data_IF_523211375312
#
_entry.id   IF_523211375312
#
_cell.length_a   1.000
_cell.length_b   1.000
_cell.length_c   1.000
_cell.angle_alpha   90.00
_cell.angle_beta   90.00
_cell.angle_gamma   90.00
#
_symmetry.space_group_name_H-M   'P 1'
#
loop_
_entity.id
_entity.type
_entity.pdbx_description
1 polymer ?
#
# COMPACT_ATOMS: atom_id res chain seq x y z
N UNK A 1 11.99 -18.84 13.61
CA UNK A 1 12.15 -17.46 14.62
C UNK A 1 10.52 -17.47 14.97
N UNK A 2 10.24 -17.27 16.17
CA UNK A 2 9.20 -17.19 17.02
C UNK A 2 8.35 -15.82 16.68
N UNK A 3 7.19 -15.98 16.43
CA UNK A 3 6.16 -14.75 16.04
C UNK A 3 6.43 -13.56 17.21
N UNK A 4 6.73 -13.69 18.39
CA UNK A 4 6.90 -13.02 19.78
C UNK A 4 8.15 -12.32 19.90
N UNK A 5 9.29 -12.45 18.71
CA UNK A 5 10.63 -11.51 18.51
C UNK A 5 10.65 -11.16 16.93
N UNK A 6 9.89 -11.24 16.49
CA UNK A 6 10.06 -10.55 14.96
C UNK A 6 9.43 -9.30 15.39
N UNK A 7 10.76 -8.44 14.75
CA UNK A 7 10.74 -7.48 13.92
C UNK A 7 10.14 -7.81 12.29
N UNK A 8 9.05 -7.10 11.99
CA UNK A 8 8.71 -7.10 10.47
C UNK A 8 9.34 -6.35 9.86
N UNK A 9 9.47 -6.48 8.74
CA UNK A 9 10.07 -5.74 7.75
C UNK A 9 8.80 -4.71 6.88
N UNK A 10 7.52 -4.95 6.97
CA UNK A 10 6.60 -3.81 6.93
C UNK A 10 5.47 -3.74 7.81
N UNK A 11 4.62 -2.70 7.71
CA UNK A 11 3.66 -2.32 8.49
C UNK A 11 2.33 -1.61 7.26
N UNK A 12 1.62 -2.03 7.26
CA UNK A 12 0.33 -1.01 6.62
C UNK A 12 -0.46 -0.83 7.41
N UNK A 13 -0.26 0.86 7.75
CA UNK A 13 -1.16 1.22 8.64
C UNK A 13 -2.00 2.64 7.70
N UNK A 14 -3.05 1.72 7.58
CA UNK A 14 -4.37 2.48 7.12
C UNK A 14 -4.67 3.87 8.10
N UNK A 15 -4.27 5.39 7.29
CA UNK A 15 -4.24 6.24 8.05
C UNK A 15 -5.79 6.89 7.57
N UNK A 16 -6.28 6.11 6.56
CA UNK A 16 -8.02 6.60 6.09
C UNK A 16 -7.93 5.51 5.45
N UNK A 17 -9.66 5.26 5.55
CA UNK A 17 -10.21 4.61 4.94
C UNK A 17 -11.13 5.15 3.45
N UNK A 18 -11.21 6.38 3.52
CA UNK A 18 -11.72 7.26 3.21
C UNK A 18 -10.97 7.37 1.60
N UNK A 19 -12.09 6.74 0.31
CA UNK A 19 -11.10 7.58 -1.11
C UNK A 19 -11.89 8.20 -1.69
N UNK A 20 -11.64 8.79 -2.83
CA UNK A 20 -12.15 9.89 -3.45
C UNK A 20 -11.86 9.28 -5.30
N UNK A 21 -11.87 7.80 -5.14
CA UNK A 21 -12.20 7.14 -6.35
C UNK A 21 -12.66 5.71 -6.14
N UNK A 22 -12.82 5.80 -6.69
CA UNK A 22 -14.33 4.24 -6.97
C UNK A 22 -13.09 3.47 -8.24
N UNK A 23 -12.32 2.80 -8.11
CA UNK A 23 -11.59 2.15 -9.27
C UNK A 23 -12.20 0.62 -9.34
N UNK A 24 -12.24 0.40 -10.52
CA UNK A 24 -13.27 -0.84 -10.74
C UNK A 24 -12.55 -2.16 -10.56
N UNK A 25 -11.15 -1.87 -10.54
CA UNK A 25 -10.19 -3.25 -9.42
C UNK A 25 -10.32 -2.85 -8.41
N UNK A 26 -10.44 -2.50 -7.34
CA UNK A 26 -10.91 -2.31 -6.16
C UNK A 26 -11.91 -2.63 -5.37
N UNK A 27 -11.85 -3.53 -4.33
CA UNK A 27 -12.90 -4.13 -3.67
C UNK A 27 -13.99 -3.12 -3.20
N UNK A 28 -13.28 -1.91 -2.35
CA UNK A 28 -14.09 -0.70 -1.54
C UNK A 28 -13.47 -1.59 -0.28
N UNK A 29 -14.10 -1.10 0.85
CA UNK A 29 -14.64 -1.14 1.88
C UNK A 29 -15.70 -0.74 2.40
N UNK A 30 -16.75 -1.69 3.48
CA UNK A 30 -17.91 -1.43 3.58
C UNK A 30 -17.77 -0.74 5.41
N UNK A 31 -16.64 -0.28 6.02
CA UNK A 31 -16.18 -0.05 7.37
C UNK A 31 -16.42 1.35 6.96
N UNK A 32 -17.07 1.98 8.58
CA UNK A 32 -17.44 3.69 8.89
C UNK A 32 -16.11 4.56 8.55
N UNK A 33 -16.30 5.27 7.20
CA UNK A 33 -15.66 6.35 7.43
C UNK A 33 -14.72 6.74 8.14
N UNK A 34 -13.15 6.85 8.20
CA UNK A 34 -12.80 7.38 9.58
C UNK A 34 -11.13 7.64 8.75
N UNK A 35 -11.05 8.87 9.47
CA UNK A 35 -9.46 9.62 9.35
C UNK A 35 -9.03 9.46 11.11
N UNK A 36 -7.82 8.68 10.86
CA UNK A 36 -6.58 8.99 12.43
C UNK A 36 -6.19 9.88 12.84
N UNK A 37 -7.17 9.92 14.34
CA UNK A 37 -6.80 11.05 14.86
C UNK A 37 -4.98 11.12 14.87
N UNK A 38 -5.00 12.33 15.71
CA UNK A 38 -3.49 12.50 16.55
C UNK A 38 -3.21 11.50 17.31
N UNK A 39 -3.71 11.29 18.12
CA UNK A 39 -3.62 10.31 19.63
C UNK A 39 -3.63 8.80 18.53
N UNK A 40 -4.55 8.62 18.55
CA UNK A 40 -4.49 7.41 17.47
C UNK A 40 -3.07 6.52 16.57
N UNK A 41 -2.69 7.87 15.94
CA UNK A 41 -1.79 8.02 15.44
C UNK A 41 -0.58 7.79 15.93
N UNK A 42 -0.23 8.64 16.73
CA UNK A 42 1.03 8.40 17.77
C UNK A 42 0.70 7.13 18.92
N UNK A 43 -0.41 6.64 19.39
CA UNK A 43 -0.30 4.98 19.75
C UNK A 43 0.29 4.19 19.30
N UNK A 44 -0.62 4.40 17.79
CA UNK A 44 0.22 3.13 16.62
C UNK A 44 1.66 3.35 17.01
N UNK A 45 1.76 4.54 16.57
CA UNK A 45 3.51 4.60 15.92
C UNK A 45 4.14 4.50 16.93
N UNK A 46 4.14 4.86 18.37
CA UNK A 46 4.76 4.17 19.31
C UNK A 46 5.25 2.58 19.76
N UNK A 47 3.50 1.77 19.48
CA UNK A 47 4.03 0.69 19.56
C UNK A 47 4.48 -0.34 18.62
N UNK A 48 4.67 0.43 17.09
CA UNK A 48 5.40 -0.46 16.13
C UNK A 48 7.17 0.52 15.94
N UNK A 49 6.99 1.35 16.91
CA UNK A 49 8.90 1.47 16.95
C UNK A 49 9.84 0.69 17.76
N UNK A 50 10.43 0.62 16.57
CA UNK A 50 11.71 -0.46 16.86
C UNK A 50 10.92 -2.07 16.35
N UNK A 51 10.02 -2.45 16.07
CA UNK A 51 9.23 -3.65 15.56
C UNK A 51 9.45 -3.56 14.35
N UNK A 52 9.29 -2.37 13.36
CA UNK A 52 8.92 -1.92 12.14
C UNK A 52 9.69 -1.48 11.32
N UNK A 53 10.48 -1.62 9.96
CA UNK A 53 11.46 -0.90 9.09
C UNK A 53 10.30 0.27 8.59
N UNK A 54 9.88 -0.53 7.96
CA UNK A 54 8.60 0.39 6.28
C UNK A 54 7.43 0.94 6.96
N UNK A 55 6.74 1.67 6.84
CA UNK A 55 5.66 2.21 7.50
C UNK A 55 4.99 2.75 5.98
N UNK A 56 3.86 2.31 5.66
CA UNK A 56 2.91 2.22 4.90
C UNK A 56 1.83 2.90 4.83
N UNK A 57 1.39 4.03 5.07
CA UNK A 57 0.30 4.96 5.12
C UNK A 57 -0.79 4.41 4.19
N UNK A 58 -1.17 3.51 3.73
CA UNK A 58 -2.88 2.86 3.09
C UNK A 58 -2.19 1.43 3.21
N UNK A 59 -3.70 0.89 3.28
CA UNK A 59 -4.07 -0.23 3.11
C UNK A 59 -5.31 -0.06 2.37
N UNK A 60 -6.22 0.47 2.30
CA UNK A 60 -7.54 0.76 1.83
C UNK A 60 -7.40 2.49 1.70
N UNK A 61 -8.38 3.03 0.81
CA UNK A 61 -8.48 4.89 1.23
C UNK A 61 -7.50 5.11 0.38
N UNK A 62 -7.45 7.03 0.16
CA UNK A 62 -6.48 6.92 -0.34
C UNK A 62 -5.71 8.11 1.14
N UNK A 63 -4.84 8.16 0.52
CA UNK A 63 -3.38 8.79 2.25
C UNK A 63 -3.63 10.45 2.12
N UNK A 64 -3.28 10.68 0.70
CA UNK A 64 -3.42 12.27 0.38
C UNK A 64 -4.71 12.84 0.89
N UNK A 65 -5.75 12.07 0.74
CA UNK A 65 -6.96 12.64 1.38
C UNK A 65 -7.50 13.33 3.44
N UNK A 66 -5.99 12.65 3.78
CA UNK A 66 -5.79 12.71 5.04
C UNK A 66 -5.09 13.72 5.12
N UNK A 67 -5.68 14.91 5.77
CA UNK A 67 -5.27 16.77 6.16
C UNK A 67 -4.05 16.04 7.00
N UNK A 68 -3.44 15.73 7.84
CA UNK A 68 -2.03 15.37 8.73
C UNK A 68 -0.98 14.93 7.95
N UNK A 69 -1.53 14.41 6.70
CA UNK A 69 -0.61 13.53 6.42
C UNK A 69 1.03 13.84 6.02
N UNK A 70 0.66 15.14 5.79
CA UNK A 70 2.47 15.41 5.82
C UNK A 70 2.97 15.35 7.15
N UNK A 71 2.20 15.58 8.76
CA UNK A 71 2.90 16.04 10.09
C UNK A 71 2.97 14.29 10.54
N UNK A 72 1.99 13.49 9.98
CA UNK A 72 2.28 11.90 10.31
C UNK A 72 3.45 11.44 9.84
N UNK A 73 3.38 11.77 8.45
CA UNK A 73 4.87 11.62 7.49
C UNK A 73 6.08 11.89 8.41
N UNK A 74 5.83 13.32 8.87
CA UNK A 74 7.19 14.00 9.36
C UNK A 74 7.31 13.12 11.00
N UNK A 75 6.36 12.92 11.09
CA UNK A 75 6.73 12.25 13.33
C UNK A 75 6.94 10.57 13.04
N UNK A 76 6.34 9.98 12.05
CA UNK A 76 7.25 8.58 11.36
C UNK A 76 8.26 8.49 10.88
N UNK A 77 8.96 9.75 10.38
CA UNK A 77 10.26 9.49 9.81
C UNK A 77 11.48 10.01 11.39
N UNK A 78 10.87 10.73 12.10
CA UNK A 78 11.82 11.03 13.33
C UNK A 78 11.36 10.02 14.27
N UNK A 79 10.04 9.31 14.30
CA UNK A 79 10.66 7.72 15.17
C UNK A 79 11.09 6.83 14.40
N UNK A 80 12.21 7.70 13.02
CA UNK A 80 13.01 6.06 12.52
C UNK A 80 12.22 5.42 11.60
N UNK A 81 10.84 5.33 11.45
CA UNK A 81 10.31 4.59 9.84
C UNK A 81 10.78 5.45 8.69
N UNK A 82 11.00 4.13 7.65
CA UNK A 82 10.95 5.10 6.24
C UNK A 82 9.76 4.89 5.87
N UNK A 83 8.70 5.66 5.68
CA UNK A 83 7.42 6.17 5.40
C UNK A 83 7.28 5.88 3.40
N UNK A 84 6.38 5.02 3.62
CA UNK A 84 6.17 4.67 2.11
C UNK A 84 4.52 5.05 1.58
N UNK A 85 4.08 5.56 0.92
CA UNK A 85 3.04 6.08 0.60
C UNK A 85 2.16 5.41 -0.95
N UNK A 86 1.14 5.17 -1.04
CA UNK A 86 0.97 4.43 -1.89
C UNK A 86 -0.50 5.05 -2.73
N UNK A 87 -0.56 6.39 -3.52
CA UNK A 87 -1.51 6.53 -4.13
C UNK A 87 -2.25 6.75 -5.01
N UNK A 88 -3.85 7.05 -5.35
CA UNK A 88 -4.23 7.12 -6.95
C UNK A 88 -3.77 8.36 -8.14
N UNK A 89 -2.91 9.38 -7.63
CA UNK A 89 -2.36 10.40 -8.14
C UNK A 89 -3.43 11.41 -8.20
N UNK A 90 -4.61 11.35 -7.63
CA UNK A 90 -5.72 12.72 -7.91
C UNK A 90 -5.01 13.86 -7.24
N UNK A 91 -4.52 13.49 -6.03
CA UNK A 91 -4.29 14.70 -5.41
C UNK A 91 -2.58 15.53 -5.49
N UNK A 92 -1.57 14.65 -6.55
CA UNK A 92 -0.91 14.74 -6.74
C UNK A 92 -0.02 16.24 -6.78
N UNK A 93 -0.78 17.31 -7.43
CA UNK A 93 0.25 18.69 -7.38
C UNK A 93 -0.55 19.35 -6.04
N UNK A 94 -1.65 19.20 -5.25
CA UNK A 94 -2.62 19.76 -4.41
C UNK A 94 -1.33 19.37 -2.95
N UNK A 95 -1.41 18.21 -2.87
CA UNK A 95 -0.67 17.50 -1.44
C UNK A 95 0.55 16.30 -2.08
N UNK A 96 0.94 16.19 -2.87
CA UNK A 96 2.11 14.83 -3.66
C UNK A 96 2.83 15.69 -3.30
N UNK A 97 2.80 16.83 -4.09
CA UNK A 97 4.06 17.35 -4.09
C UNK A 97 4.76 18.25 -2.52
N UNK A 98 3.87 19.08 -2.20
CA UNK A 98 3.66 19.33 -0.69
C UNK A 98 4.58 18.30 0.09
N UNK A 99 3.59 17.24 0.03
CA UNK A 99 4.01 15.90 0.94
C UNK A 99 5.53 15.69 0.93
N UNK A 100 6.09 15.06 -0.57
CA UNK A 100 7.53 14.51 -0.75
C UNK A 100 8.28 15.71 -0.85
N UNK A 101 8.03 17.07 -0.76
CA UNK A 101 8.65 18.42 -0.64
C UNK A 101 9.05 18.39 1.27
N UNK A 102 8.48 18.06 2.05
CA UNK A 102 9.29 16.95 3.35
C UNK A 102 10.43 16.64 3.81
N UNK A 103 10.60 15.70 2.86
CA UNK A 103 11.68 14.45 2.58
C UNK A 103 11.17 13.95 3.77
N UNK A 104 10.38 12.92 4.31
CA UNK A 104 9.61 12.36 5.13
C UNK A 104 9.71 11.32 4.07
N UNK A 105 9.14 11.53 3.35
CA UNK A 105 8.76 9.99 2.07
C UNK A 105 10.46 9.47 1.88
N UNK A 106 10.53 7.86 1.59
CA UNK A 106 11.03 7.34 0.91
C UNK A 106 11.19 6.78 0.26
N UNK A 107 9.51 6.67 -0.06
CA UNK A 107 9.18 6.07 -1.43
C UNK A 107 7.39 6.35 -1.73
N UNK A 108 7.50 7.02 -2.95
CA UNK A 108 5.77 7.18 -3.59
C UNK A 108 5.91 6.38 -4.42
N UNK A 109 4.31 5.52 -4.12
CA UNK A 109 3.82 5.10 -5.85
C UNK A 109 3.14 5.72 -6.45
N UNK A 110 2.84 5.60 -7.81
CA UNK A 110 1.46 6.22 -8.17
C UNK A 110 1.17 5.78 -8.91
N UNK A 111 -0.16 5.19 -8.89
CA UNK A 111 -0.75 4.29 -9.76
C UNK A 111 -1.84 4.61 -10.93
N UNK A 112 -1.15 4.62 -12.27
CA UNK A 112 -1.20 5.64 -13.20
C UNK A 112 -2.68 4.85 -13.86
N UNK A 113 -2.89 3.68 -13.62
CA UNK A 113 -3.64 2.60 -14.02
C UNK A 113 -5.03 2.80 -13.14
N UNK A 114 -4.96 4.01 -12.40
CA UNK A 114 -6.26 4.30 -11.48
C UNK A 114 -7.37 5.35 -12.57
N UNK A 115 -6.75 5.71 -13.00
CA UNK A 115 -7.54 6.93 -13.98
C UNK A 115 -8.28 6.35 -14.78
N UNK A 116 -7.95 5.47 -16.13
CA UNK A 116 -8.40 4.78 -16.39
C UNK A 116 -9.63 3.69 -16.07
N UNK A 117 -9.54 3.19 -14.53
CA UNK A 117 -10.60 2.90 -13.68
C UNK A 117 -11.63 3.63 -13.28
N UNK A 118 -11.54 4.98 -13.83
CA UNK A 118 -12.60 5.65 -12.97
C UNK A 118 -13.04 6.54 -13.86
N UNK A 119 -13.64 7.46 -13.94
CA UNK A 119 -15.08 8.81 -14.05
C UNK A 119 -14.05 9.89 -13.33
N UNK A 120 -13.11 10.35 -13.25
CA UNK A 120 -12.36 11.43 -12.52
C UNK A 120 -12.70 13.07 -13.23
N UNK A 121 -13.45 13.36 -14.51
CA UNK A 121 -13.70 13.93 -14.68
C UNK A 121 -12.73 15.36 -14.86
N UNK A 122 -11.28 14.78 -14.76
CA UNK A 122 -10.10 15.87 -15.25
C UNK A 122 -9.39 14.77 -16.44
N UNK A 123 -9.25 15.24 -17.78
CA UNK A 123 -8.21 14.32 -18.55
C UNK A 123 -7.25 13.64 -18.53
N UNK A 124 -6.98 12.83 -19.43
CA UNK A 124 -5.99 11.73 -18.70
C UNK A 124 -4.52 13.11 -19.27
N UNK A 125 -4.65 13.76 -19.93
CA UNK A 125 -3.19 14.69 -19.87
C UNK A 125 -2.96 15.64 -19.09
N UNK A 126 -3.72 15.57 -18.30
CA UNK A 126 -3.50 16.57 -16.86
C UNK A 126 -3.47 15.67 -15.76
N UNK A 127 -4.39 14.99 -15.67
CA UNK A 127 -3.63 13.71 -14.68
C UNK A 127 -2.36 13.33 -14.93
N UNK A 128 -1.98 12.44 -16.12
CA UNK A 128 -0.71 12.66 -16.29
C UNK A 128 0.34 13.53 -15.99
N UNK A 129 0.19 14.57 -16.04
CA UNK A 129 0.87 16.05 -15.99
C UNK A 129 1.40 15.61 -14.67
N UNK A 130 0.90 16.07 -13.93
CA UNK A 130 0.28 16.53 -12.44
C UNK A 130 1.04 15.14 -12.01
N UNK A 131 1.05 13.70 -12.03
CA UNK A 131 2.02 13.00 -11.76
C UNK A 131 3.38 12.81 -11.97
N UNK A 132 3.36 13.10 -13.09
CA UNK A 132 4.66 13.62 -13.42
C UNK A 132 5.63 14.68 -12.94
N UNK A 133 4.81 15.56 -12.32
CA UNK A 133 5.64 16.79 -11.64
C UNK A 133 5.59 16.02 -9.88
N UNK A 134 4.87 15.53 -9.76
CA UNK A 134 5.01 14.69 -8.17
C UNK A 134 6.24 14.14 -8.33
N UNK A 135 6.64 13.40 -9.83
CA UNK A 135 7.27 12.00 -9.95
C UNK A 135 8.54 12.63 -9.52
N UNK A 136 8.82 14.06 -10.36
CA UNK A 136 10.06 14.63 -10.69
C UNK A 136 10.54 15.66 -9.26
N UNK A 137 9.62 16.05 -8.67
CA UNK A 137 9.52 17.11 -7.32
C UNK A 137 10.24 15.72 -6.22
N UNK A 138 9.55 14.66 -6.58
CA UNK A 138 10.33 13.30 -5.99
C UNK A 138 11.68 13.06 -5.88
N UNK A 139 12.00 13.07 -6.80
CA UNK A 139 13.21 12.42 -7.05
C UNK A 139 14.25 13.85 -6.96
N UNK A 140 13.70 15.09 -7.20
CA UNK A 140 14.75 16.15 -6.35
C UNK A 140 15.10 16.20 -5.15
N UNK A 141 13.88 15.72 -4.54
CA UNK A 141 13.93 15.14 -2.97
C UNK A 141 14.57 14.00 -2.35
N UNK A 142 15.40 13.03 -3.69
CA UNK A 142 15.72 11.75 -3.29
C UNK A 142 14.85 10.83 -3.07
N UNK A 143 12.94 10.99 -3.01
CA UNK A 143 12.58 10.11 -2.50
C UNK A 143 12.25 9.41 -4.16
N UNK A 144 12.06 7.75 -3.68
CA UNK A 144 12.00 6.98 -4.67
C UNK A 144 10.41 6.90 -5.52
N UNK A 145 10.47 7.76 -6.72
CA UNK A 145 8.78 7.32 -7.30
C UNK A 145 8.62 5.91 -7.97
N UNK A 146 7.93 5.49 -7.82
CA UNK A 146 7.23 4.57 -8.36
C UNK A 146 6.03 4.39 -9.53
N UNK A 147 5.91 4.95 -10.73
CA UNK A 147 4.66 4.98 -11.14
C UNK A 147 4.50 3.60 -11.80
N UNK A 148 3.04 3.25 -11.72
CA UNK A 148 2.71 1.78 -11.85
C UNK A 148 1.60 1.79 -12.71
N UNK A 149 1.74 0.71 -13.67
CA UNK A 149 0.81 0.06 -14.58
C UNK A 149 0.25 -1.44 -13.93
N UNK A 150 -0.37 -1.10 -12.86
CA UNK A 150 -0.84 -2.87 -12.53
C UNK A 150 -2.28 -3.15 -13.19
N UNK A 151 -2.05 -2.95 -14.39
CA UNK A 151 -3.12 -3.26 -15.24
C UNK A 151 -2.73 -4.32 -16.47
N UNK A 152 -1.94 -5.12 -16.47
CA UNK A 152 -1.42 -6.16 -17.12
C UNK A 152 -2.32 -7.48 -17.22
N UNK A 153 -3.43 -7.98 -18.35
CA UNK A 153 -4.43 -8.81 -17.97
C UNK A 153 -5.52 -8.67 -18.17
N UNK A 154 -5.66 -6.85 -17.98
CA UNK A 154 -7.18 -6.20 -17.91
C UNK A 154 -7.15 -5.46 -18.81
N UNK A 155 -7.96 -4.09 -18.76
CA UNK A 155 -8.25 -2.95 -19.27
C UNK A 155 -6.94 -2.50 -19.32
N UNK A 156 -6.44 -1.64 -20.41
CA UNK A 156 -5.24 -1.21 -20.61
C UNK A 156 -5.43 -0.33 -21.36
N UNK A 157 -6.05 0.42 -22.12
CA UNK A 157 -6.24 1.49 -23.40
C UNK A 157 -5.45 2.35 -23.31
N UNK A 158 -5.50 2.92 -22.11
CA UNK A 158 -4.56 3.90 -21.69
C UNK A 158 -3.04 4.13 -22.07
N UNK A 159 -2.51 2.59 -21.54
CA UNK A 159 -1.27 2.90 -21.05
C UNK A 159 -0.31 3.62 -22.19
N UNK A 160 -0.69 2.92 -24.00
CA UNK A 160 0.06 4.32 -24.83
C UNK A 160 0.25 5.53 -24.77
N UNK A 161 -0.81 6.28 -24.46
CA UNK A 161 -0.56 6.92 -24.09
C UNK A 161 0.37 7.83 -22.99
N UNK A 162 -0.21 6.87 -21.89
CA UNK A 162 1.11 6.92 -20.72
C UNK A 162 2.56 6.97 -20.83
N UNK A 163 2.41 5.77 -21.87
CA UNK A 163 4.47 5.15 -21.85
C UNK A 163 4.76 6.80 -23.01
N UNK A 164 3.95 7.06 -24.13
CA UNK A 164 4.08 8.08 -24.99
C UNK A 164 4.81 9.38 -24.15
N UNK A 165 3.73 9.86 -22.82
CA UNK A 165 3.80 10.77 -22.34
C UNK A 165 5.42 10.66 -21.42
N UNK A 166 5.51 9.59 -20.48
CA UNK A 166 6.43 9.16 -20.12
C UNK A 166 7.63 9.40 -21.01
N UNK A 167 7.85 8.80 -22.26
CA UNK A 167 9.02 8.92 -22.98
C UNK A 167 9.15 10.12 -23.53
N UNK A 168 8.28 11.00 -23.67
CA UNK A 168 8.29 13.10 -24.35
C UNK A 168 8.87 13.40 -22.69
N UNK A 169 8.93 13.18 -21.67
CA UNK A 169 9.21 14.02 -20.30
C UNK A 169 10.52 13.42 -20.45
N UNK A 170 10.89 12.13 -19.91
CA UNK A 170 12.24 11.21 -19.70
C UNK A 170 12.96 10.87 -20.40
N UNK A 171 12.57 10.85 -22.02
CA UNK A 171 13.76 10.45 -22.87
C UNK A 171 13.07 8.82 -22.96
N UNK A 172 13.73 7.88 -24.13
CA UNK A 172 13.66 6.65 -23.94
C UNK A 172 14.55 5.34 -23.83
N UNK A 173 15.42 6.18 -23.12
CA UNK A 173 16.48 5.35 -22.74
C UNK A 173 16.58 4.95 -21.55
N UNK A 174 15.79 3.83 -21.00
CA UNK A 174 15.58 3.39 -19.86
C UNK A 174 16.41 1.99 -19.68
N UNK A 175 16.79 2.03 -18.17
CA UNK A 175 17.01 0.94 -18.32
C UNK A 175 16.24 -0.36 -17.62
N UNK A 176 15.99 -1.39 -18.01
CA UNK A 176 15.56 -2.53 -17.66
C UNK A 176 15.47 -2.93 -16.23
N UNK A 177 14.86 -3.12 -15.39
CA UNK A 177 14.68 -3.68 -14.11
C UNK A 177 13.79 -5.26 -13.81
N UNK A 178 13.78 -5.99 -12.82
CA UNK A 178 12.87 -7.27 -12.39
C UNK A 178 11.24 -7.11 -13.37
N UNK A 179 11.03 -5.68 -12.37
CA UNK A 179 9.38 -4.91 -12.14
C UNK A 179 9.08 -3.99 -13.65
N UNK A 180 10.02 -3.79 -14.35
CA UNK A 180 10.04 -2.65 -15.79
C UNK A 180 11.26 -2.03 -15.60
N UNK A 181 11.09 -0.80 -15.50
CA UNK A 181 11.97 -0.04 -16.11
C UNK A 181 12.30 1.37 -15.27
N UNK A 182 13.88 1.44 -14.67
CA UNK A 182 14.27 2.74 -14.51
C UNK A 182 14.48 3.72 -15.61
N UNK A 183 13.62 4.71 -15.50
CA UNK A 183 13.41 5.84 -16.47
C UNK A 183 14.13 6.96 -16.10
N UNK A 184 14.18 7.52 -15.10
CA UNK A 184 15.20 8.50 -14.99
C UNK A 184 15.75 8.23 -13.48
N UNK A 185 16.68 9.44 -12.84
CA UNK A 185 17.24 9.00 -11.32
C UNK A 185 15.84 8.92 -10.48
N UNK A 186 15.56 8.07 -9.58
CA UNK A 186 14.77 8.13 -8.85
C UNK A 186 13.52 7.58 -8.81
N UNK A 187 13.40 7.78 -10.44
CA UNK A 187 12.12 7.56 -10.86
C UNK A 187 11.81 6.41 -11.94
N UNK A 188 10.84 5.09 -11.14
CA UNK A 188 10.97 4.05 -11.83
C UNK A 188 9.60 3.61 -12.60
N UNK A 189 9.14 3.16 -13.61
CA UNK A 189 7.96 2.51 -14.37
C UNK A 189 7.99 0.96 -13.73
N UNK A 190 6.82 0.80 -12.96
CA UNK A 190 6.75 -1.35 -12.00
C UNK A 190 5.32 -0.84 -13.16
N UNK A 191 5.44 -2.27 -13.96
CA UNK A 191 4.38 -3.46 -14.34
C UNK A 191 3.91 -4.45 -13.12
N UNK A 192 2.76 -4.66 -13.41
CA UNK A 192 2.17 -6.14 -12.69
C UNK A 192 0.45 -6.47 -13.08
N UNK A 193 0.85 -7.71 -12.75
CA UNK A 193 -0.28 -9.05 -13.41
C UNK A 193 -1.98 -7.92 -12.59
N UNK A 194 -2.59 -7.29 -13.01
CA UNK A 194 -4.06 -7.62 -12.17
C UNK A 194 -4.54 -9.32 -11.03
N UNK A 195 -4.81 -9.06 -10.26
CA UNK A 195 -5.10 -9.86 -9.19
C UNK A 195 -6.22 -9.89 -8.68
N UNK A 196 -6.70 -11.26 -8.13
CA UNK A 196 -8.17 -11.16 -7.51
C UNK A 196 -7.80 -10.99 -6.21
N UNK A 197 -8.42 -10.11 -5.55
CA UNK A 197 -9.03 -9.46 -4.20
C UNK A 197 -9.38 -11.22 -3.64
N UNK A 198 -9.19 -11.45 -2.42
CA UNK A 198 -9.70 -12.62 -1.52
C UNK A 198 -11.18 -11.87 -1.29
N UNK A 199 -11.96 -13.22 -1.33
CA UNK A 199 -13.35 -13.32 -1.24
C UNK A 199 -13.83 -14.25 -0.87
N UNK A 200 -14.23 -14.58 0.47
CA UNK A 200 -14.92 -15.86 0.71
C UNK A 200 -15.65 -16.60 0.23
N UNK A 201 -15.96 -17.62 -0.17
CA UNK A 201 -16.74 -18.42 -0.62
C UNK A 201 -16.43 -18.10 -2.20
N UNK A 202 -15.90 -17.26 -2.99
CA UNK A 202 -15.76 -17.03 -4.54
C UNK A 202 -14.56 -17.90 -5.16
N UNK A 203 -13.45 -18.46 -4.25
CA UNK A 203 -12.71 -18.98 -5.06
C UNK A 203 -12.12 -19.63 -3.80
N UNK A 204 -11.78 -21.47 -4.10
CA UNK A 204 -10.81 -22.33 -3.16
C UNK A 204 -9.44 -22.39 -4.40
N UNK A 205 -8.60 -22.05 -3.22
CA UNK A 205 -7.33 -21.75 -3.83
C UNK A 205 -6.19 -22.49 -3.34
N UNK A 206 -5.82 -23.76 -3.58
CA UNK A 206 -4.26 -24.05 -3.08
C UNK A 206 -3.01 -23.02 -2.66
N UNK A 207 -3.37 -22.41 -1.32
CA UNK A 207 -2.32 -21.30 -0.93
C UNK A 207 -1.66 -21.90 -0.14
N UNK A 208 -0.75 -22.34 -0.42
CA UNK A 208 0.43 -23.08 0.47
C UNK A 208 1.45 -22.12 1.25
N UNK A 209 1.46 -20.67 0.57
CA UNK A 209 2.67 -19.85 1.30
C UNK A 209 2.15 -18.20 1.30
N UNK A 210 2.37 -17.50 2.10
CA UNK A 210 2.74 -16.32 2.58
C UNK A 210 2.99 -15.45 3.70
N UNK A 211 3.23 -14.47 3.02
CA UNK A 211 4.38 -13.58 3.89
C UNK A 211 3.13 -12.94 5.02
N UNK A 212 1.89 -12.93 5.21
CA UNK A 212 1.00 -12.78 6.74
C UNK A 212 1.86 -12.97 7.53
N UNK A 213 1.70 -12.10 9.21
CA UNK A 213 2.43 -12.52 9.96
C UNK A 213 4.51 -12.75 9.84
N UNK A 214 4.96 -12.97 8.84
CA UNK A 214 6.01 -13.61 8.89
C UNK A 214 7.03 -12.12 8.59
N UNK A 215 6.95 -11.04 7.85
CA UNK A 215 7.70 -9.86 7.41
C UNK A 215 6.27 -8.94 6.93
N UNK A 216 4.97 -8.74 7.59
CA UNK A 216 4.23 -7.94 7.62
C UNK A 216 3.28 -8.07 8.47
N UNK A 217 2.47 -6.69 8.71
CA UNK A 217 1.04 -6.83 8.88
C UNK A 217 -0.03 -5.46 8.83
N UNK A 218 -0.95 -5.77 8.69
CA UNK A 218 -1.22 -4.48 8.68
C UNK A 218 -2.09 -3.90 9.86
N UNK A 219 -2.96 -2.41 10.01
CA UNK A 219 -3.47 -2.22 11.24
C UNK A 219 -4.39 -0.83 10.63
N UNK A 220 -5.73 -1.48 10.03
CA UNK A 220 -6.64 -0.82 10.22
C UNK A 220 -7.03 1.03 10.46
N UNK A 221 -7.94 1.65 10.17
CA UNK A 221 -7.74 3.20 10.42
C UNK A 221 -8.28 3.02 11.87
N UNK A 222 -9.12 1.99 12.23
CA UNK A 222 -10.05 2.19 13.58
C UNK A 222 -8.87 1.63 14.57
N UNK A 223 -7.98 1.26 14.03
CA UNK A 223 -6.54 0.57 14.86
C UNK A 223 -6.23 -1.47 14.95
N UNK A 224 -7.52 -1.84 14.33
CA UNK A 224 -7.74 -3.19 13.90
C UNK A 224 -6.61 -3.85 13.36
N UNK A 225 -5.69 -4.67 13.84
CA UNK A 225 -4.67 -5.38 13.17
C UNK A 225 -4.96 -6.72 12.41
N UNK A 226 -4.32 -6.68 11.23
CA UNK A 226 -4.77 -7.36 10.17
C UNK A 226 -3.80 -7.98 9.44
N UNK A 227 -3.61 -9.25 9.19
CA UNK A 227 -2.41 -10.14 8.91
C UNK A 227 -1.82 -9.72 7.45
N UNK A 228 -2.52 -8.84 6.28
CA UNK A 228 -1.78 -8.24 5.06
C UNK A 228 -2.74 -7.10 4.91
N UNK A 229 -2.29 -6.43 4.23
CA UNK A 229 -3.09 -5.57 3.51
C UNK A 229 -3.99 -5.41 2.70
N UNK A 230 -4.60 -7.27 2.45
CA UNK A 230 -5.71 -7.35 1.26
C UNK A 230 -7.05 -7.52 2.72
N UNK A 231 -6.62 -7.73 3.57
CA UNK A 231 -7.90 -8.21 4.28
C UNK A 231 -8.54 -6.69 4.50
N UNK A 232 -9.02 -6.70 3.44
CA UNK A 232 -9.76 -4.51 3.64
C UNK A 232 -11.21 -4.14 4.61
N UNK A 233 -11.59 -5.56 4.85
CA UNK A 233 -13.07 -5.51 5.98
C UNK A 233 -12.21 -5.75 7.18
N UNK A 234 -10.97 -6.08 7.78
CA UNK A 234 -10.33 -6.92 8.80
C UNK A 234 -11.18 -8.41 9.56
N UNK A 235 -11.85 -9.36 8.56
CA UNK A 235 -11.99 -10.09 8.64
C UNK A 235 -11.29 -11.43 9.35
N UNK A 236 -9.93 -10.92 9.30
CA UNK A 236 -9.19 -11.75 10.17
C UNK A 236 -8.53 -10.59 11.55
N UNK A 237 -9.83 -10.12 12.09
CA UNK A 237 -9.20 -9.95 13.29
C UNK A 237 -8.66 -10.07 14.31
N UNK A 238 -7.27 -9.91 14.73
CA UNK A 238 -6.18 -10.09 15.68
C UNK A 238 -6.29 -9.52 16.80
N UNK A 239 -6.85 -8.50 16.92
CA UNK A 239 -7.30 -7.33 17.81
C UNK A 239 -6.92 -6.46 17.44
N UNK A 240 -6.95 -5.13 18.50
CA UNK A 240 -6.59 -3.73 18.52
C UNK A 240 -5.72 -3.04 18.99
N UNK A 241 -4.58 -2.38 17.96
CA UNK A 241 -3.51 -1.93 18.03
C UNK A 241 -3.77 -0.48 19.26
N UNK A 242 -4.64 -0.02 19.46
CA UNK A 242 -5.01 1.21 20.31
C UNK A 242 -5.31 0.66 21.92
N UNK A 243 -6.34 -0.52 21.72
CA UNK A 243 -6.49 -1.16 22.87
C UNK A 243 -5.11 -1.79 23.84
N UNK A 244 -4.65 -2.67 22.89
CA UNK A 244 -3.49 -3.73 23.30
C UNK A 244 -2.64 -3.59 22.70
N UNK A 245 -1.25 -4.45 23.30
CA UNK A 245 0.06 -4.27 23.18
C UNK A 245 0.52 -5.28 21.98
N UNK A 246 1.20 -4.61 20.75
CA UNK A 246 1.48 -5.83 19.53
C UNK A 246 1.75 -7.57 19.90
N UNK A 247 2.64 -7.79 20.97
CA UNK A 247 2.83 -8.84 21.58
C UNK A 247 1.87 -9.75 22.10
N UNK A 248 0.87 -8.86 23.04
CA UNK A 248 -0.41 -10.05 23.26
C UNK A 248 -1.09 -10.09 21.90
N UNK A 249 -1.04 -9.38 21.29
CA UNK A 249 -2.29 -9.33 19.85
C UNK A 249 -1.33 -10.95 19.24
N UNK A 250 0.06 -10.77 18.69
CA UNK A 250 1.22 -11.92 18.04
C UNK A 250 0.31 -13.12 18.79
N UNK A 251 0.77 -12.75 20.22
CA UNK A 251 0.17 -13.98 20.69
C UNK A 251 -0.61 -14.89 21.28
N UNK A 252 -1.97 -14.22 20.61
CA UNK A 252 -3.29 -14.95 20.28
C UNK A 252 -2.97 -16.36 19.41
N UNK A 253 -4.52 -17.02 19.89
CA UNK A 253 -4.32 -18.30 19.37
C UNK A 253 -4.94 -18.28 17.82
N UNK A 254 -4.98 -17.14 17.32
CA UNK A 254 -5.38 -16.71 15.80
C UNK A 254 -4.34 -16.26 15.04
N UNK A 255 -3.35 -15.96 15.51
CA UNK A 255 -2.14 -15.46 15.07
C UNK A 255 -1.07 -16.49 14.93
N UNK A 256 -1.16 -17.15 15.90
CA UNK A 256 -0.43 -18.71 16.21
C UNK A 256 -0.89 -19.82 15.10
N UNK A 257 -2.44 -19.25 15.33
CA UNK A 257 -2.40 -20.52 14.03
C UNK A 257 -2.43 -20.34 12.24
N UNK A 258 -2.43 -19.00 12.56
CA UNK A 258 -2.40 -18.15 11.23
C UNK A 258 -1.01 -18.60 10.72
N UNK A 259 0.23 -18.21 11.21
CA UNK A 259 1.55 -18.30 11.70
C UNK A 259 2.41 -19.58 10.69
N UNK A 260 1.63 -20.56 12.23
CA UNK A 260 1.89 -22.15 12.14
C UNK A 260 1.33 -22.88 10.93
N UNK A 261 0.30 -22.74 10.59
CA UNK A 261 -0.67 -23.08 9.28
C UNK A 261 0.47 -22.36 7.81
N UNK A 262 0.53 -21.38 7.44
CA UNK A 262 1.74 -21.35 6.60
C UNK A 262 3.15 -21.68 6.99
N UNK A 263 3.47 -22.21 7.93
CA UNK A 263 4.53 -22.84 8.29
C UNK A 263 4.94 -24.54 8.04
N UNK A 264 3.76 -25.04 8.19
CA UNK A 264 3.08 -26.72 7.47
C UNK A 264 2.73 -26.10 5.73
N UNK A 265 2.81 -25.12 5.57
CA UNK A 265 2.12 -25.28 4.18
C UNK A 265 0.69 -25.07 4.02
N UNK A 266 0.21 -24.25 4.91
CA UNK A 266 -1.62 -24.65 4.12
C UNK A 266 -1.96 -23.13 5.59
N UNK A 267 -2.92 -22.58 4.31
CA UNK A 267 -3.75 -21.52 4.68
C UNK A 267 -5.01 -22.27 5.55
N UNK A 268 -4.97 -21.49 7.05
CA UNK A 268 -6.07 -21.86 7.92
C UNK A 268 -7.28 -20.40 8.10
N UNK A 269 -6.89 -19.41 7.25
CA UNK A 269 -8.16 -18.89 7.44
C UNK A 269 -8.86 -18.86 5.62
N UNK A 270 -9.88 -19.04 5.86
CA UNK A 270 -10.77 -18.86 4.69
C UNK A 270 -10.81 -18.13 3.71
N UNK A 271 -10.18 -16.53 4.02
CA UNK A 271 -9.76 -15.39 3.57
C UNK A 271 -8.69 -15.33 2.88
N UNK A 272 -7.92 -16.04 3.59
CA UNK A 272 -6.55 -16.70 2.93
C UNK A 272 -6.74 -17.38 1.46
N UNK A 273 -7.22 -18.84 2.04
CA UNK A 273 -7.66 -19.39 0.75
C UNK A 273 -8.02 -19.20 -0.94
N UNK A 274 -9.02 -18.47 -0.61
CA UNK A 274 -9.15 -17.40 -1.94
C UNK A 274 -8.49 -16.88 -2.27
N UNK A 275 -7.32 -15.89 -1.92
CA UNK A 275 -6.08 -14.82 -2.11
C UNK A 275 -5.96 -15.11 -3.60
N UNK A 276 -6.05 -14.71 -4.74
CA UNK A 276 -5.31 -14.64 -5.86
C UNK A 276 -3.92 -13.93 -5.76
N UNK A 277 -3.75 -13.04 -4.76
CA UNK A 277 -2.27 -12.13 -4.84
C UNK A 277 -0.93 -13.54 -4.49
N UNK A 278 -2.22 -14.55 -3.35
CA UNK A 278 -0.92 -15.41 -2.57
C UNK A 278 0.24 -16.32 -4.36
N UNK A 279 -0.36 -16.64 -5.33
CA UNK A 279 0.14 -17.27 -6.72
C UNK A 279 1.20 -16.71 -6.37
N UNK A 280 1.52 -15.48 -6.34
CA UNK A 280 2.73 -14.80 -6.40
C UNK A 280 4.38 -15.22 -5.40
N UNK A 281 3.85 -16.16 -4.49
CA UNK A 281 4.47 -16.71 -3.78
C UNK A 281 5.13 -18.07 -4.04
N UNK A 282 4.38 -18.68 -4.72
CA UNK A 282 4.42 -19.81 -5.56
C UNK A 282 6.28 -20.37 -6.17
#
# INVERSE_FOLDING_TARGET
MSLQNGAFKKAYFEITNVCNAACTFCPGNSREPHFVSDDEFDTVLLKLKGRVEYLYFHLMGEPLLHPSVSDFACRAKACGFKVMITTNGILSREVGIPLVSTGAISKISISLHSHEANSLGISLDEYITSCLDLAETAAENKTVCALRLWNLGAKNDQNDAVLCALRERFGSEWAEIRSGFKIAEYIFLEYGERFDWPDEGKFDRDVTFCHALRNQIGILSNGTVVPCCLDAEGRINLGNLCENDLDGILSSERAKALYDGFSAHMAVEKLCQSCGYANRFK
#
